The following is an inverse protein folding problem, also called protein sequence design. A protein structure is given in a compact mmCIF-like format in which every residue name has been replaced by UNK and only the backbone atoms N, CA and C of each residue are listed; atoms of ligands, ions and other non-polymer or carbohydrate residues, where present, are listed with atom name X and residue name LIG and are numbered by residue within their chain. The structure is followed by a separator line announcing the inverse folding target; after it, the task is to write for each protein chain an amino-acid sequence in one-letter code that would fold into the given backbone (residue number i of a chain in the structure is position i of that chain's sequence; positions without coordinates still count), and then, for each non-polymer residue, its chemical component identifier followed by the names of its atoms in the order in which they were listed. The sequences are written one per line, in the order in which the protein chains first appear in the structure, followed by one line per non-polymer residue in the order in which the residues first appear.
data_IF_475453912254
#
_entry.id   IF_475453912254
#
_cell.length_a   1.000
_cell.length_b   1.000
_cell.length_c   1.000
_cell.angle_alpha   90.00
_cell.angle_beta   90.00
_cell.angle_gamma   90.00
#
_symmetry.space_group_name_H-M   'P 1'
#
loop_
_entity.id
_entity.type
_entity.pdbx_description
1 polymer ?
#
# COMPACT_ATOMS: atom_id res chain seq x y z
N UNK A 1 -25.66 -30.47 -21.84
CA UNK A 1 -24.52 -30.04 -21.80
C UNK A 1 -23.41 -31.44 -20.99
N UNK A 2 -22.52 -32.14 -22.24
CA UNK A 2 -21.76 -32.89 -21.65
C UNK A 2 -20.49 -31.96 -20.33
N UNK A 3 -20.86 -32.44 -18.99
CA UNK A 3 -19.69 -32.28 -18.12
C UNK A 3 -18.56 -31.86 -18.28
N UNK A 4 -17.97 -30.84 -17.67
CA UNK A 4 -16.07 -30.51 -18.33
C UNK A 4 -15.79 -31.85 -17.51
N UNK A 5 -15.01 -32.40 -18.24
CA UNK A 5 -14.02 -33.88 -17.88
C UNK A 5 -12.95 -33.51 -16.89
N UNK A 6 -12.45 -32.09 -16.78
CA UNK A 6 -11.44 -31.51 -16.13
C UNK A 6 -11.49 -32.28 -14.60
N UNK A 7 -10.65 -32.84 -14.27
CA UNK A 7 -10.56 -33.05 -12.53
C UNK A 7 -8.97 -33.50 -12.50
N UNK A 8 -8.87 -33.07 -10.94
CA UNK A 8 -7.62 -32.70 -10.44
C UNK A 8 -7.49 -33.48 -8.90
N UNK A 9 -6.90 -34.52 -8.95
CA UNK A 9 -7.15 -35.51 -7.70
C UNK A 9 -5.72 -35.52 -6.79
N UNK A 10 -5.85 -35.18 -5.51
CA UNK A 10 -4.67 -34.70 -4.69
C UNK A 10 -4.63 -36.17 -3.79
N UNK A 11 -3.37 -36.47 -3.79
CA UNK A 11 -3.35 -37.75 -2.40
C UNK A 11 -2.14 -37.27 -1.22
N UNK A 12 -2.27 -37.22 -0.21
CA UNK A 12 -0.81 -37.62 0.75
C UNK A 12 -0.24 -38.65 -0.03
N UNK A 13 0.87 -38.54 0.16
CA UNK A 13 1.93 -39.69 0.01
C UNK A 13 1.81 -40.35 1.27
N UNK A 14 1.83 -41.96 1.67
CA UNK A 14 2.02 -42.54 2.41
C UNK A 14 3.77 -42.44 3.29
N UNK A 15 4.23 -41.56 4.27
CA UNK A 15 4.86 -41.56 4.83
C UNK A 15 5.93 -39.79 4.57
N UNK A 16 5.30 -39.35 3.72
CA UNK A 16 5.43 -38.15 3.37
C UNK A 16 4.99 -36.59 3.67
N UNK A 17 4.99 -35.25 4.44
CA UNK A 17 3.87 -34.70 4.83
C UNK A 17 3.63 -33.37 4.05
N UNK A 18 3.65 -33.82 2.68
CA UNK A 18 3.26 -32.94 1.17
C UNK A 18 2.17 -34.04 0.51
N UNK A 19 1.05 -32.91 -0.05
CA UNK A 19 0.52 -33.39 -1.06
C UNK A 19 0.72 -33.61 -2.50
N UNK A 20 0.53 -34.71 -3.14
CA UNK A 20 1.17 -34.95 -4.83
C UNK A 20 0.08 -35.17 -5.40
N UNK A 21 -0.05 -34.67 -6.60
CA UNK A 21 -1.28 -34.88 -7.77
C UNK A 21 -1.10 -36.33 -7.82
N UNK A 22 -2.55 -36.90 -7.86
CA UNK A 22 -2.26 -38.91 -7.91
C UNK A 22 -2.66 -38.63 -9.67
N UNK A 23 -3.84 -37.81 -9.91
CA UNK A 23 -3.99 -37.91 -11.13
C UNK A 23 -4.80 -36.48 -11.73
N UNK A 24 -4.29 -36.09 -13.07
CA UNK A 24 -4.98 -34.48 -13.41
C UNK A 24 -5.46 -35.15 -15.13
N UNK A 25 -6.74 -34.53 -15.28
CA UNK A 25 -7.12 -34.97 -16.41
C UNK A 25 -7.08 -33.33 -16.45
N UNK A 26 -6.48 -32.45 -17.83
CA UNK A 26 -5.98 -31.47 -18.26
C UNK A 26 -7.25 -30.54 -19.00
N UNK A 27 -7.98 -31.21 -19.80
CA UNK A 27 -8.66 -31.02 -20.73
C UNK A 27 -9.95 -30.39 -20.58
N UNK A 28 -9.76 -28.72 -20.58
CA UNK A 28 -11.19 -28.50 -19.83
C UNK A 28 -11.50 -27.26 -20.86
N UNK A 29 -12.61 -28.01 -21.62
CA UNK A 29 -13.50 -27.19 -22.81
C UNK A 29 -14.39 -26.45 -22.36
N UNK A 30 -14.11 -25.83 -20.99
CA UNK A 30 -15.43 -25.20 -20.39
C UNK A 30 -15.07 -23.51 -20.52
N UNK A 31 -16.29 -22.80 -20.84
CA UNK A 31 -16.25 -21.52 -20.93
C UNK A 31 -16.01 -20.94 -19.46
N UNK A 32 -15.31 -19.73 -19.85
CA UNK A 32 -14.72 -18.95 -18.20
C UNK A 32 -16.54 -18.23 -17.99
N UNK A 33 -16.93 -18.94 -16.75
CA UNK A 33 -18.25 -18.78 -16.33
C UNK A 33 -17.81 -17.42 -15.76
N UNK A 34 -18.49 -15.98 -16.41
CA UNK A 34 -18.22 -14.75 -15.71
C UNK A 34 -18.42 -14.84 -14.50
N UNK A 35 -19.47 -15.22 -14.07
CA UNK A 35 -19.54 -15.14 -12.28
C UNK A 35 -18.53 -16.16 -11.36
N UNK A 36 -17.94 -15.59 -10.38
CA UNK A 36 -17.09 -16.19 -10.12
C UNK A 36 -17.33 -15.75 -8.72
N UNK A 37 -17.45 -17.29 -7.78
CA UNK A 37 -17.77 -16.64 -6.79
C UNK A 37 -16.61 -17.28 -5.65
N UNK A 38 -15.50 -17.31 -5.76
CA UNK A 38 -13.90 -17.20 -5.40
C UNK A 38 -13.39 -15.56 -5.80
N UNK A 39 -14.06 -15.05 -6.63
CA UNK A 39 -13.90 -13.61 -6.65
C UNK A 39 -14.06 -12.45 -5.42
N UNK A 40 -13.98 -13.34 -4.29
CA UNK A 40 -14.75 -12.50 -2.59
C UNK A 40 -14.08 -10.98 -2.69
N UNK A 41 -15.18 -9.99 -1.90
CA UNK A 41 -14.38 -8.82 -1.73
C UNK A 41 -12.78 -8.51 -1.16
N UNK A 42 -12.52 -9.56 -0.32
CA UNK A 42 -11.33 -9.44 0.45
C UNK A 42 -9.90 -10.10 -0.71
N UNK A 43 -10.59 -10.60 -1.66
CA UNK A 43 -9.81 -10.41 -2.95
C UNK A 43 -9.46 -9.46 -3.76
N UNK A 44 -10.64 -8.83 -4.21
CA UNK A 44 -10.77 -7.76 -5.16
C UNK A 44 -10.16 -6.26 -4.46
N UNK A 45 -10.34 -5.84 -2.97
CA UNK A 45 -9.46 -5.17 -2.24
C UNK A 45 -8.23 -5.33 -2.69
N UNK A 46 -7.50 -6.40 -2.23
CA UNK A 46 -5.98 -6.33 -2.76
C UNK A 46 -5.22 -5.83 -3.59
N UNK A 47 -6.39 -6.48 -4.88
CA UNK A 47 -5.98 -6.16 -6.70
C UNK A 47 -6.02 -4.76 -6.70
N UNK A 48 -7.72 -4.20 -5.90
CA UNK A 48 -8.07 -2.81 -6.28
C UNK A 48 -7.04 -1.56 -5.74
N UNK A 49 -6.11 -2.29 -4.46
CA UNK A 49 -4.85 -1.66 -3.39
C UNK A 49 -4.00 -0.93 -4.61
N UNK A 50 -3.41 -2.02 -5.36
CA UNK A 50 -2.35 -2.29 -6.20
C UNK A 50 -2.54 -0.83 -7.10
N UNK A 51 -4.23 -0.80 -7.82
CA UNK A 51 -4.30 -0.49 -8.81
C UNK A 51 -4.22 1.17 -8.54
N UNK A 52 -5.16 1.16 -7.45
CA UNK A 52 -5.76 2.42 -7.02
C UNK A 52 -4.10 3.36 -6.31
N UNK A 53 -2.97 2.47 -5.61
CA UNK A 53 -2.10 3.49 -5.55
C UNK A 53 -1.11 4.23 -6.49
N UNK A 54 -1.82 3.47 -8.15
CA UNK A 54 -0.97 4.36 -9.11
C UNK A 54 -1.92 5.46 -9.84
N UNK A 55 -3.49 4.96 -10.06
CA UNK A 55 -4.54 5.79 -10.28
C UNK A 55 -5.87 5.77 -9.23
N UNK A 56 -5.67 7.50 -8.15
CA UNK A 56 -6.43 6.92 -7.36
C UNK A 56 -7.52 7.65 -7.37
N UNK A 57 -8.46 7.80 -8.60
CA UNK A 57 -9.38 9.02 -9.21
C UNK A 57 -9.51 7.82 -9.89
N UNK A 58 -9.33 6.48 -9.70
CA UNK A 58 -10.30 5.66 -10.79
C UNK A 58 -11.87 5.78 -10.66
N UNK A 59 -12.66 5.53 -11.51
CA UNK A 59 -14.09 5.48 -11.57
C UNK A 59 -14.18 4.20 -11.00
N UNK A 60 -15.40 3.59 -10.53
CA UNK A 60 -16.04 1.96 -10.14
C UNK A 60 -16.29 1.60 -11.69
N UNK A 61 -16.47 1.85 -12.46
CA UNK A 61 -17.34 1.47 -14.12
C UNK A 61 -15.50 0.56 -14.54
N UNK A 62 -14.67 2.10 -14.42
CA UNK A 62 -13.18 1.67 -14.90
C UNK A 62 -12.79 0.36 -14.22
N UNK A 63 -12.84 -0.03 -12.72
CA UNK A 63 -12.48 -0.85 -12.38
C UNK A 63 -13.20 -1.82 -12.67
N UNK A 64 -14.36 -1.93 -12.98
CA UNK A 64 -15.12 -3.37 -13.59
C UNK A 64 -14.95 -3.71 -14.92
N UNK A 65 -14.42 -2.60 -15.84
CA UNK A 65 -14.15 -2.87 -16.60
C UNK A 65 -12.73 -3.53 -16.95
N UNK A 66 -11.54 -3.26 -16.26
CA UNK A 66 -10.37 -3.60 -16.23
C UNK A 66 -10.37 -4.91 -15.03
N UNK A 67 -11.32 -5.29 -14.60
CA UNK A 67 -11.24 -6.77 -13.57
C UNK A 67 -11.67 -7.88 -14.75
N UNK A 68 -12.96 -7.19 -15.88
CA UNK A 68 -13.36 -8.37 -16.65
C UNK A 68 -12.35 -8.35 -18.18
N UNK A 69 -11.35 -7.56 -18.03
CA UNK A 69 -10.40 -7.60 -19.37
C UNK A 69 -9.40 -8.53 -18.48
N UNK A 70 -8.88 -8.10 -17.78
CA UNK A 70 -7.64 -8.84 -17.10
C UNK A 70 -7.93 -10.32 -16.51
N UNK A 71 -9.20 -10.54 -15.44
CA UNK A 71 -9.32 -11.71 -15.08
C UNK A 71 -10.76 -12.12 -15.17
N UNK A 72 -11.39 -11.67 -16.61
CA UNK A 72 -12.82 -12.28 -16.81
C UNK A 72 -13.83 -12.24 -16.26
N UNK A 73 -13.49 -11.85 -15.05
CA UNK A 73 -14.51 -11.88 -13.78
C UNK A 73 -15.44 -10.55 -13.83
N UNK A 74 -16.96 -10.90 -13.81
CA UNK A 74 -17.77 -9.58 -14.12
C UNK A 74 -18.26 -9.57 -12.40
N UNK A 75 -18.16 -8.35 -12.41
CA UNK A 75 -18.52 -7.45 -10.89
C UNK A 75 -19.88 -7.12 -10.81
N UNK A 76 -20.59 -7.25 -9.42
CA UNK A 76 -21.84 -6.28 -9.06
C UNK A 76 -21.13 -4.59 -9.36
N UNK A 77 -21.90 -3.99 -9.30
CA UNK A 77 -21.50 -2.34 -8.97
C UNK A 77 -21.35 -2.48 -7.37
N UNK A 78 -22.41 -3.11 -6.52
CA UNK A 78 -21.95 -2.75 -4.86
C UNK A 78 -20.96 -3.52 -4.43
N UNK A 79 -20.02 -4.63 -5.27
CA UNK A 79 -19.14 -5.53 -4.67
C UNK A 79 -18.12 -4.34 -4.95
N UNK A 80 -17.56 -4.07 -6.25
CA UNK A 80 -17.14 -3.17 -6.40
C UNK A 80 -17.19 -1.93 -5.74
N UNK A 81 -17.72 -1.20 -5.42
CA UNK A 81 -17.57 -0.04 -4.45
C UNK A 81 -17.75 -0.34 -3.22
N UNK A 82 -17.96 -1.26 -2.55
CA UNK A 82 -17.28 -2.02 -1.43
C UNK A 82 -15.89 -2.59 -1.26
N UNK A 83 -15.59 -2.92 -2.27
CA UNK A 83 -14.23 -3.30 -2.46
C UNK A 83 -13.26 -2.38 -2.29
N UNK A 84 -13.69 -1.32 -3.62
CA UNK A 84 -12.82 -0.02 -3.79
C UNK A 84 -12.72 0.75 -2.86
N UNK A 85 -13.72 0.74 -1.59
CA UNK A 85 -13.70 1.76 -0.12
C UNK A 85 -12.52 1.11 0.68
N UNK A 86 -13.41 -0.02 0.74
CA UNK A 86 -11.38 -0.86 1.84
C UNK A 86 -10.29 -1.02 1.51
N UNK A 87 -10.00 -0.59 0.06
CA UNK A 87 -8.76 -0.78 -0.91
C UNK A 87 -8.18 0.65 -0.34
N UNK A 88 -8.84 1.79 -0.16
CA UNK A 88 -8.90 3.01 0.20
C UNK A 88 -8.36 3.38 1.35
N UNK A 89 -9.17 2.18 2.20
CA UNK A 89 -8.85 2.71 3.68
C UNK A 89 -7.73 1.75 4.23
N UNK A 90 -7.06 1.12 3.06
CA UNK A 90 -6.08 0.05 3.20
C UNK A 90 -4.71 1.21 2.66
N UNK A 91 -4.71 1.80 1.84
CA UNK A 91 -3.88 2.52 1.06
C UNK A 91 -3.51 3.69 2.13
N UNK A 92 -4.61 4.34 2.57
CA UNK A 92 -4.51 5.51 3.79
C UNK A 92 -4.22 4.64 5.37
N UNK A 93 -4.25 4.00 5.54
CA UNK A 93 -4.25 3.16 7.10
C UNK A 93 -2.16 2.57 6.78
N UNK A 94 -2.13 1.73 5.53
CA UNK A 94 -0.50 1.63 5.12
C UNK A 94 0.10 3.09 5.27
N UNK A 95 0.17 3.93 5.34
CA UNK A 95 0.54 5.35 4.21
C UNK A 95 0.74 6.02 5.53
N UNK A 96 -0.52 6.20 6.43
CA UNK A 96 0.01 6.34 8.33
C UNK A 96 0.99 5.91 8.82
N UNK A 97 1.07 4.69 9.09
CA UNK A 97 2.23 3.73 9.59
C UNK A 97 3.32 3.89 9.10
N UNK A 98 3.80 4.15 7.80
CA UNK A 98 4.84 4.66 7.24
C UNK A 98 5.51 5.78 7.42
N UNK A 99 4.80 6.77 7.65
CA UNK A 99 5.07 8.14 8.54
C UNK A 99 5.32 8.30 9.86
N UNK A 100 4.99 7.13 10.96
CA UNK A 100 5.56 7.08 11.94
C UNK A 100 7.29 7.01 12.18
N UNK A 101 7.69 6.07 10.99
CA UNK A 101 8.76 5.76 10.39
C UNK A 101 9.76 7.15 10.46
N UNK A 102 9.20 7.65 9.62
CA UNK A 102 9.92 9.05 9.28
C UNK A 102 10.71 10.14 10.27
N UNK A 103 9.91 10.33 11.52
CA UNK A 103 10.25 10.98 12.61
C UNK A 103 12.19 10.03 13.11
N UNK A 104 12.04 9.02 13.09
CA UNK A 104 13.13 7.94 13.38
C UNK A 104 13.99 7.79 12.61
N UNK A 105 13.76 7.94 11.06
CA UNK A 105 14.55 7.87 10.34
C UNK A 105 15.33 9.26 10.30
N UNK A 106 14.86 10.60 10.09
CA UNK A 106 14.80 12.13 10.87
C UNK A 106 16.31 11.74 11.53
N UNK A 107 15.77 11.36 12.90
CA UNK A 107 16.92 11.29 14.05
C UNK A 107 17.74 10.68 14.02
N UNK A 108 17.83 9.25 13.00
CA UNK A 108 19.19 8.31 13.08
C UNK A 108 19.68 9.38 12.16
N UNK A 109 19.52 10.08 10.92
CA UNK A 109 20.26 10.48 9.82
C UNK A 109 21.10 11.54 10.35
N UNK A 110 20.21 12.53 11.56
CA UNK A 110 21.23 13.46 12.27
C UNK A 110 22.05 12.60 13.25
N UNK A 111 22.01 11.69 13.82
CA UNK A 111 23.08 11.12 14.65
C UNK A 111 24.25 10.18 13.95
N UNK A 112 23.99 10.28 12.48
CA UNK A 112 24.98 9.28 11.47
C UNK A 112 26.01 10.45 11.09
N UNK A 113 25.19 11.51 10.87
CA UNK A 113 25.79 12.99 10.10
C UNK A 113 25.04 13.94 10.72
N UNK A 114 25.85 14.56 11.87
CA UNK A 114 25.31 15.42 12.86
C UNK A 114 25.56 16.97 12.16
N UNK A 115 26.08 17.31 10.94
CA UNK A 115 26.19 18.43 10.26
C UNK A 115 24.77 18.73 9.56
N UNK A 116 24.07 17.14 9.37
CA UNK A 116 22.96 17.58 7.95
C UNK A 116 21.84 18.61 8.13
N UNK A 117 21.55 18.62 7.86
CA UNK A 117 19.82 19.35 8.18
C UNK A 117 18.06 18.48 7.99
N UNK A 118 17.96 18.45 8.34
CA UNK A 118 16.39 17.47 8.18
C UNK A 118 15.19 18.22 8.83
N UNK A 119 14.24 18.67 7.81
CA UNK A 119 13.47 19.44 8.38
C UNK A 119 11.87 18.39 8.01
N UNK A 120 11.03 17.74 8.58
CA UNK A 120 9.36 17.29 8.89
C UNK A 120 8.88 18.33 8.70
N UNK A 121 8.02 18.49 8.14
CA UNK A 121 6.84 19.61 7.59
C UNK A 121 5.72 18.52 7.52
N UNK A 122 4.59 19.10 8.98
CA UNK A 122 3.04 18.27 8.95
C UNK A 122 2.12 19.67 9.12
N UNK A 123 0.83 19.28 8.15
CA UNK A 123 -0.14 20.01 8.56
C UNK A 123 -0.96 19.91 10.14
N UNK A 124 -1.93 20.20 10.30
CA UNK A 124 -2.45 20.40 11.25
C UNK A 124 -4.21 19.44 10.51
N UNK A 125 -4.69 18.61 11.16
CA UNK A 125 -5.94 18.22 10.99
C UNK A 125 -6.52 17.85 11.79
N UNK A 126 -7.92 17.37 11.84
CA UNK A 126 -9.10 17.35 12.75
C UNK A 126 -8.63 15.72 13.12
N UNK A 127 -7.88 14.88 12.26
CA UNK A 127 -7.13 13.13 13.20
C UNK A 127 -5.68 13.62 13.33
N UNK A 128 -5.13 14.40 13.51
CA UNK A 128 -4.00 14.48 14.20
C UNK A 128 -2.72 15.35 12.78
N UNK A 129 -1.64 15.14 12.92
CA UNK A 129 -0.65 15.70 12.10
C UNK A 129 -0.54 15.28 10.73
N UNK A 130 -0.77 15.44 9.53
CA UNK A 130 -0.85 14.78 8.16
C UNK A 130 0.25 15.02 7.80
N UNK A 131 1.17 14.16 7.46
CA UNK A 131 2.45 14.36 6.35
C UNK A 131 2.76 15.71 5.73
N UNK A 132 3.02 16.22 5.42
CA UNK A 132 3.32 17.11 4.20
C UNK A 132 3.83 17.09 2.78
N UNK A 133 5.79 16.78 3.91
CA UNK A 133 6.58 17.12 2.89
C UNK A 133 7.90 17.14 4.04
N UNK A 134 9.19 16.43 3.27
CA UNK A 134 10.74 16.22 3.87
C UNK A 134 11.49 16.77 3.29
N UNK A 135 12.61 18.13 4.09
CA UNK A 135 13.89 18.38 3.64
C UNK A 135 14.79 17.79 3.94
N UNK A 136 15.67 17.54 3.33
CA UNK A 136 16.82 16.45 3.20
C UNK A 136 18.36 17.21 2.67
N UNK A 137 19.14 17.97 3.87
CA UNK A 137 20.23 18.66 3.29
C UNK A 137 21.44 17.86 4.08
N UNK A 138 22.15 17.08 2.85
CA UNK A 138 23.10 16.51 3.62
C UNK A 138 24.72 17.20 3.74
N UNK A 139 25.71 16.92 4.88
CA UNK A 139 26.65 17.41 5.04
C UNK A 139 27.85 18.06 3.42
N UNK A 140 27.59 16.83 3.55
CA UNK A 140 28.68 16.13 2.22
C UNK A 140 28.41 17.91 1.71
N UNK A 141 27.35 18.21 1.18
CA UNK A 141 26.72 18.76 0.29
C UNK A 141 26.87 20.37 0.80
N UNK A 142 26.66 20.41 2.05
CA UNK A 142 26.77 22.18 2.48
C UNK A 142 28.00 22.71 2.58
N UNK A 143 28.76 21.84 2.85
CA UNK A 143 30.77 22.21 3.22
C UNK A 143 31.07 23.00 2.05
N UNK A 144 30.11 22.49 0.71
CA UNK A 144 30.68 23.30 -0.60
C UNK A 144 30.23 24.61 -0.85
N UNK A 145 28.91 24.99 -0.26
CA UNK A 145 28.22 26.94 -0.15
C UNK A 145 27.81 26.63 1.50
N UNK A 146 28.51 28.08 1.67
CA UNK A 146 28.47 29.08 2.89
C UNK A 146 27.17 29.34 3.02
N UNK A 147 25.92 28.84 2.28
CA UNK A 147 24.47 29.64 1.82
C UNK A 147 23.67 28.76 2.60
N UNK A 148 22.97 29.27 3.67
CA UNK A 148 22.05 28.34 4.28
C UNK A 148 21.40 27.74 3.15
N UNK A 149 21.53 26.29 3.19
CA UNK A 149 20.12 25.95 2.08
C UNK A 149 18.96 26.37 1.90
N UNK A 150 19.05 26.63 0.61
CA UNK A 150 17.53 27.29 -0.51
C UNK A 150 16.23 26.35 -0.22
N UNK A 151 16.75 25.15 0.04
CA UNK A 151 15.93 23.93 0.70
C UNK A 151 14.94 23.96 1.61
N UNK A 152 15.81 24.44 2.62
CA UNK A 152 14.67 24.92 4.06
C UNK A 152 14.07 26.40 4.12
N UNK A 153 14.76 27.30 3.39
CA UNK A 153 14.10 28.08 3.11
C UNK A 153 12.62 28.25 3.03
N UNK A 154 11.84 28.84 4.29
CA UNK A 154 10.42 28.76 4.41
C UNK A 154 9.60 27.51 4.92
N UNK A 155 10.55 26.82 5.06
CA UNK A 155 10.12 24.85 6.27
C UNK A 155 10.51 26.36 7.62
N UNK A 156 9.40 26.36 8.39
CA UNK A 156 9.00 26.68 9.78
C UNK A 156 10.48 25.42 10.22
N UNK A 157 11.66 25.89 10.49
CA UNK A 157 11.87 25.04 11.74
C UNK A 157 10.71 24.42 13.06
N UNK A 158 11.34 23.59 13.55
CA UNK A 158 10.34 22.98 14.51
C UNK A 158 11.53 23.71 15.21
N UNK A 159 10.94 24.57 15.96
CA UNK A 159 11.30 25.72 17.12
C UNK A 159 11.70 24.78 18.23
N UNK A 160 12.71 24.62 18.86
CA UNK A 160 13.31 23.47 19.71
C UNK A 160 12.96 23.20 20.88
N UNK A 161 10.89 24.24 21.10
CA UNK A 161 10.32 23.58 21.94
C UNK A 161 9.06 22.54 21.69
N UNK A 162 8.83 21.73 20.32
CA UNK A 162 8.37 20.87 20.42
C UNK A 162 8.73 19.57 20.28
N UNK A 163 10.46 19.08 20.20
CA UNK A 163 10.59 17.95 20.52
C UNK A 163 10.31 16.93 21.71
N UNK A 164 10.12 17.93 22.57
CA UNK A 164 9.97 17.44 24.10
C UNK A 164 8.38 17.61 24.79
N UNK A 165 7.12 17.94 24.19
CA UNK A 165 6.09 18.49 25.00
C UNK A 165 5.40 17.36 24.42
N UNK A 166 5.27 16.14 23.77
CA UNK A 166 4.38 15.36 23.44
C UNK A 166 4.65 13.80 23.54
N UNK A 167 6.16 13.30 24.51
CA UNK A 167 6.36 12.30 25.12
C UNK A 167 5.18 11.85 26.71
N UNK A 168 4.53 12.50 26.59
CA UNK A 168 3.41 12.29 27.75
C UNK A 168 1.84 11.27 27.40
N UNK A 169 1.51 11.89 25.93
CA UNK A 169 0.33 11.17 25.41
C UNK A 169 0.49 9.88 25.13
N UNK A 170 0.97 8.91 24.93
CA UNK A 170 1.41 8.02 24.68
C UNK A 170 2.27 7.14 25.64
N UNK A 171 1.45 7.06 27.03
CA UNK A 171 1.44 5.98 28.20
C UNK A 171 0.35 5.51 28.45
#
# INVERSE_FOLDING_TARGET
MDGCKFYMRNSKSAGNQFCQVASLVDEHKCHRIAHNRQAKTTWLTKKFAHILKHIPDMKPMGLIIEVVDRWGVKLSHDQTYKAKRRAMDLIQGVGMDQFTHLRRYAQELLKSNPNSNVVVQCAESNEGHVFERIYVCLDAWSSTNSVECECTRGATPLHEASIWELEEEIS
#
